data_IF_828780978342
#
_entry.id   IF_828780978342
#
_cell.length_a   1.000
_cell.length_b   1.000
_cell.length_c   1.000
_cell.angle_alpha   90.00
_cell.angle_beta   90.00
_cell.angle_gamma   90.00
#
_symmetry.space_group_name_H-M   'P 1'
#
loop_
_entity.id
_entity.type
_entity.pdbx_description
1 polymer ?
#
# COMPACT_ATOMS: atom_id res chain seq x y z
N UNK A 1 -10.49 -6.77 -14.15
CA UNK A 1 -11.32 -6.29 -12.51
C UNK A 1 -12.36 -5.25 -12.83
N UNK A 2 -13.42 -5.28 -12.87
CA UNK A 2 -14.38 -4.62 -12.28
C UNK A 2 -14.13 -3.06 -11.52
N UNK A 3 -13.29 -3.51 -10.44
CA UNK A 3 -12.52 -1.86 -9.69
C UNK A 3 -11.29 -1.58 -10.31
N UNK A 4 -10.50 -2.06 -11.35
CA UNK A 4 -9.54 -1.24 -11.90
C UNK A 4 -9.66 0.02 -11.79
N UNK A 5 -10.82 0.62 -12.43
CA UNK A 5 -10.88 2.33 -13.06
C UNK A 5 -11.09 3.02 -11.18
N UNK A 6 -11.80 2.36 -10.24
CA UNK A 6 -11.90 2.69 -9.04
C UNK A 6 -10.48 3.31 -8.21
N UNK A 7 -9.70 1.68 -8.55
CA UNK A 7 -8.74 2.01 -7.72
C UNK A 7 -7.81 2.89 -8.40
N UNK A 8 -7.95 3.48 -9.67
CA UNK A 8 -7.06 4.03 -10.45
C UNK A 8 -7.26 5.69 -9.75
N UNK A 9 -8.58 6.14 -9.46
CA UNK A 9 -9.41 7.40 -8.82
C UNK A 9 -8.38 7.39 -7.94
N UNK A 10 -8.94 6.55 -6.84
CA UNK A 10 -8.38 6.24 -5.70
C UNK A 10 -7.01 7.13 -5.50
N UNK A 11 -6.07 6.22 -6.29
CA UNK A 11 -4.50 6.53 -6.03
C UNK A 11 -4.50 7.42 -6.94
N UNK A 12 -5.25 8.54 -7.77
CA UNK A 12 -4.95 9.68 -8.58
C UNK A 12 -3.99 10.39 -7.71
N UNK A 13 -2.83 11.06 -8.22
CA UNK A 13 -1.80 11.79 -7.62
C UNK A 13 -0.75 11.35 -7.02
N UNK A 14 -0.96 9.61 -6.68
CA UNK A 14 1.01 9.37 -6.31
C UNK A 14 1.41 9.24 -7.01
N UNK A 15 1.05 9.15 -8.83
CA UNK A 15 1.96 9.02 -9.77
C UNK A 15 2.42 10.87 -10.33
N UNK A 16 1.86 11.59 -9.28
CA UNK A 16 2.56 12.92 -9.99
C UNK A 16 3.52 13.52 -9.42
N UNK A 17 4.69 14.16 -10.07
CA UNK A 17 5.52 15.17 -9.20
C UNK A 17 5.16 16.27 -8.64
N UNK A 18 5.94 16.97 -7.36
CA UNK A 18 6.92 15.88 -6.79
C UNK A 18 6.53 14.93 -6.03
N UNK A 19 5.07 14.12 -5.33
CA UNK A 19 4.94 13.24 -4.99
C UNK A 19 5.40 12.15 -5.00
N UNK A 20 5.49 11.29 -6.38
CA UNK A 20 5.65 10.34 -7.29
C UNK A 20 7.32 9.92 -6.71
N UNK A 21 8.66 11.04 -6.68
CA UNK A 21 9.42 10.75 -6.55
C UNK A 21 9.94 11.32 -4.78
N UNK A 22 9.26 11.60 -4.09
CA UNK A 22 8.96 11.85 -2.42
C UNK A 22 8.70 10.59 -2.17
N UNK A 23 7.76 9.46 -2.49
CA UNK A 23 7.51 8.45 -2.09
C UNK A 23 8.76 7.19 -2.12
N UNK A 24 9.25 7.52 -3.04
CA UNK A 24 10.26 6.46 -3.05
C UNK A 24 11.85 6.65 -2.02
N UNK A 25 11.68 7.98 -1.42
CA UNK A 25 12.74 7.92 -0.45
C UNK A 25 11.89 8.13 1.46
N UNK A 26 10.58 7.81 1.39
CA UNK A 26 9.99 7.74 2.30
C UNK A 26 10.38 6.56 3.06
N UNK A 27 9.67 6.74 4.35
CA UNK A 27 9.49 5.48 5.24
C UNK A 27 8.33 5.52 5.81
N UNK A 28 7.67 4.28 6.36
CA UNK A 28 6.55 3.72 7.00
C UNK A 28 6.90 3.64 8.64
N UNK A 29 7.01 4.63 9.83
CA UNK A 29 7.15 4.09 10.75
C UNK A 29 6.19 3.15 11.35
N UNK A 30 6.81 1.82 12.05
CA UNK A 30 6.02 0.76 12.01
C UNK A 30 5.51 1.14 13.06
N UNK A 31 6.37 1.79 14.46
CA UNK A 31 6.03 1.75 15.52
C UNK A 31 4.68 2.31 15.90
N UNK A 32 3.82 3.16 14.88
CA UNK A 32 2.84 4.36 15.21
C UNK A 32 1.35 2.76 14.73
N UNK A 33 1.94 1.90 14.86
CA UNK A 33 0.79 0.82 14.10
C UNK A 33 1.02 -0.59 15.15
N UNK A 34 0.13 -0.21 16.04
CA UNK A 34 0.46 -1.37 16.84
C UNK A 34 0.43 -2.76 16.27
N UNK A 35 -0.62 -2.62 15.91
CA UNK A 35 -1.21 -4.46 15.72
C UNK A 35 0.51 -4.95 14.58
N UNK A 36 0.55 -3.86 13.58
CA UNK A 36 2.24 -4.39 12.58
C UNK A 36 3.19 -4.19 13.56
N UNK A 37 3.86 -3.21 14.19
CA UNK A 37 4.95 -3.21 15.35
C UNK A 37 5.24 -4.49 16.58
N UNK A 38 3.87 -4.86 16.58
CA UNK A 38 3.91 -6.05 17.55
C UNK A 38 4.54 -7.59 16.64
N UNK A 39 4.34 -7.63 15.58
CA UNK A 39 3.80 -8.28 14.60
C UNK A 39 5.41 -8.42 13.52
N UNK A 40 6.10 -7.11 13.14
CA UNK A 40 7.27 -7.66 12.53
C UNK A 40 8.08 -6.88 13.24
N UNK A 41 9.44 -7.47 13.16
CA UNK A 41 10.77 -6.85 14.15
C UNK A 41 11.32 -5.44 13.64
N UNK A 42 10.89 -4.96 12.23
CA UNK A 42 11.15 -3.95 11.96
C UNK A 42 10.71 -2.07 12.35
N UNK A 43 11.49 -1.46 12.66
CA UNK A 43 10.90 -0.18 13.03
C UNK A 43 10.61 0.68 12.47
N UNK A 44 10.89 0.38 10.49
CA UNK A 44 10.43 1.52 9.87
C UNK A 44 10.59 0.22 8.44
N UNK A 45 9.67 0.94 7.66
CA UNK A 45 9.74 0.06 6.10
C UNK A 45 10.15 1.39 4.82
N UNK A 46 10.75 0.94 4.54
CA UNK A 46 11.46 2.42 3.60
C UNK A 46 10.83 1.45 1.98
N UNK A 47 10.01 2.50 1.91
CA UNK A 47 9.72 2.57 -0.13
C UNK A 47 10.45 2.34 -1.06
N UNK A 48 10.08 1.12 -2.03
CA UNK A 48 11.04 1.33 -2.61
C UNK A 48 10.92 1.73 -4.23
N UNK A 49 9.40 1.13 -4.76
CA UNK A 49 9.11 1.53 -5.78
C UNK A 49 7.51 2.07 -5.54
N UNK A 50 7.28 3.16 -6.44
CA UNK A 50 5.41 3.65 -6.98
C UNK A 50 5.03 2.24 -7.66
N UNK A 51 4.17 1.78 -7.80
CA UNK A 51 3.85 1.12 -9.09
C UNK A 51 3.22 1.49 -10.47
N UNK A 52 3.85 1.64 -11.13
CA UNK A 52 3.20 2.27 -12.58
C UNK A 52 1.54 2.60 -12.98
N UNK A 53 1.20 3.54 -12.91
CA UNK A 53 -0.06 3.52 -13.57
C UNK A 53 -0.38 3.01 -14.68
N UNK A 54 0.51 2.35 -15.61
CA UNK A 54 -0.35 2.02 -16.86
C UNK A 54 0.13 0.09 -16.68
N UNK A 55 0.83 -0.01 -15.69
CA UNK A 55 1.16 -1.40 -15.44
C UNK A 55 0.09 -2.28 -14.02
N UNK A 56 -0.64 -1.33 -13.59
CA UNK A 56 -1.59 -1.91 -12.69
C UNK A 56 -2.67 -2.98 -12.97
N UNK A 57 -2.77 -3.31 -14.06
CA UNK A 57 -3.47 -4.96 -14.50
C UNK A 57 -2.48 -6.18 -14.38
N UNK A 58 -1.04 -5.75 -15.08
CA UNK A 58 0.43 -6.63 -14.84
C UNK A 58 0.39 -6.91 -13.45
N UNK A 59 0.28 -6.03 -12.48
CA UNK A 59 0.57 -6.09 -10.92
C UNK A 59 -0.82 -6.96 -10.63
N UNK A 60 -1.75 -6.54 -10.74
CA UNK A 60 -2.70 -6.92 -10.43
C UNK A 60 -2.81 -8.77 -10.58
N UNK A 61 -2.87 -9.03 -12.15
CA UNK A 61 -2.57 -10.45 -12.20
C UNK A 61 -1.46 -11.28 -11.52
N UNK A 62 0.09 -10.45 -11.07
CA UNK A 62 0.55 -11.28 -10.61
C UNK A 62 0.57 -11.41 -8.86
N UNK A 63 -0.22 -10.17 -8.22
CA UNK A 63 -0.47 -10.73 -6.93
C UNK A 63 -2.07 -11.11 -6.61
N UNK A 64 -3.42 -11.16 -7.86
CA UNK A 64 -4.55 -11.58 -7.37
C UNK A 64 -4.51 -12.54 -6.11
N UNK A 65 -3.72 -13.82 -6.69
CA UNK A 65 -3.91 -15.18 -5.79
C UNK A 65 -3.72 -14.89 -4.37
N UNK A 66 -2.50 -13.99 -3.91
CA UNK A 66 -2.89 -13.69 -2.75
C UNK A 66 -3.64 -12.25 -1.99
N UNK A 67 -4.16 -11.15 -2.67
CA UNK A 67 -4.69 -10.02 -2.20
C UNK A 67 -6.03 -10.28 -2.27
N UNK A 68 -6.56 -11.12 -3.31
CA UNK A 68 -8.35 -11.07 -3.80
C UNK A 68 -8.82 -11.69 -2.70
N UNK A 69 -8.77 -12.16 -1.66
CA UNK A 69 -9.20 -12.48 -0.38
C UNK A 69 -9.84 -11.38 0.42
N UNK A 70 -8.74 -10.56 0.84
CA UNK A 70 -8.86 -9.52 1.17
C UNK A 70 -9.48 -8.00 0.63
N UNK A 71 -9.61 -8.11 -0.87
CA UNK A 71 -9.97 -7.23 -1.58
C UNK A 71 -8.82 -5.87 -0.87
N UNK A 72 -7.92 -6.57 -1.75
CA UNK A 72 -6.49 -5.04 -1.30
C UNK A 72 -5.96 -5.54 -2.90
N UNK A 73 -5.66 -3.36 -3.28
CA UNK A 73 -4.46 -4.00 -4.09
C UNK A 73 -3.42 -3.40 -4.10
N UNK A 74 -2.15 -3.62 -4.62
CA UNK A 74 -0.65 -3.58 -4.00
C UNK A 74 -0.30 -2.19 -4.91
N UNK A 75 -0.13 -0.92 -4.80
CA UNK A 75 0.55 0.41 -4.70
C UNK A 75 1.47 0.86 -4.68
N UNK A 76 2.63 0.55 -3.32
CA UNK A 76 3.74 0.60 -3.35
C UNK A 76 4.93 -0.59 -3.18
N UNK A 77 5.66 -0.55 -3.29
CA UNK A 77 7.00 -1.74 -3.35
C UNK A 77 7.82 -1.31 -2.39
N UNK A 78 8.27 -2.00 -1.21
CA UNK A 78 9.01 -1.58 -0.04
C UNK A 78 10.64 -2.27 -0.01
N UNK A 79 11.62 -1.83 0.70
CA UNK A 79 12.38 -2.71 0.59
C UNK A 79 11.80 -3.97 1.45
N UNK A 80 12.07 -5.49 0.78
CA UNK A 80 11.62 -6.37 1.40
C UNK A 80 10.74 -7.34 0.42
N UNK A 81 9.66 -8.07 0.72
CA UNK A 81 8.67 -8.73 0.04
C UNK A 81 7.55 -7.85 0.36
N UNK A 82 7.26 -7.38 1.22
CA UNK A 82 5.97 -6.52 1.45
C UNK A 82 5.69 -5.48 0.57
N UNK A 83 4.11 -5.29 0.28
CA UNK A 83 3.57 -4.19 0.09
C UNK A 83 2.69 -3.66 0.53
N UNK A 84 2.64 -1.86 0.25
CA UNK A 84 1.42 -1.21 0.52
C UNK A 84 0.20 -1.57 -0.19
N UNK A 85 -0.71 -1.59 0.02
CA UNK A 85 -1.89 -1.61 -0.49
C UNK A 85 -3.18 -1.07 0.02
N UNK A 86 -4.04 -0.78 -0.94
CA UNK A 86 -5.52 -0.11 -1.26
C UNK A 86 -6.12 -1.00 -1.47
N UNK A 87 -7.37 -1.00 -0.42
CA UNK A 87 -8.45 -1.36 -0.19
C UNK A 87 -9.89 -1.00 -0.93
N UNK A 88 -10.44 -2.05 -1.84
CA UNK A 88 -11.54 -1.68 -2.52
C UNK A 88 -12.91 -2.72 -2.24
N UNK A 89 -13.85 -2.23 -2.90
CA UNK A 89 -15.31 -2.96 -2.73
C UNK A 89 -15.95 -2.33 -1.34
N UNK A 90 -16.67 -2.89 -0.94
CA UNK A 90 -17.59 -1.87 -0.05
C UNK A 90 -17.32 -2.17 1.33
N UNK A 91 -16.40 -3.11 2.00
CA UNK A 91 -15.83 -3.44 3.10
C UNK A 91 -14.71 -2.57 3.27
N UNK A 92 -13.77 -2.51 2.29
CA UNK A 92 -12.13 -2.27 2.30
C UNK A 92 -12.10 -0.90 2.07
N UNK A 93 -12.65 -0.19 0.75
CA UNK A 93 -12.93 1.11 -0.22
C UNK A 93 -11.66 2.12 0.47
N UNK A 94 -10.67 2.37 0.26
CA UNK A 94 -9.97 3.62 0.68
C UNK A 94 -9.22 3.35 1.71
N UNK A 95 -8.81 2.28 2.33
CA UNK A 95 -7.88 2.26 3.61
C UNK A 95 -7.05 1.24 3.00
N UNK A 96 -6.21 1.88 3.69
CA UNK A 96 -4.65 1.34 3.92
C UNK A 96 -4.16 0.15 3.99
N UNK A 97 -3.22 -0.72 3.84
CA UNK A 97 -3.32 -2.10 4.54
C UNK A 97 -1.50 -2.11 4.22
N UNK A 98 -0.69 -2.81 5.01
CA UNK A 98 0.77 -3.53 5.08
C UNK A 98 0.41 -5.03 4.55
N UNK A 99 1.24 -5.34 3.72
CA UNK A 99 1.07 -7.10 3.05
C UNK A 99 2.25 -7.45 3.18
N UNK A 100 2.72 -8.59 3.82
CA UNK A 100 3.95 -9.27 3.56
C UNK A 100 3.56 -11.04 3.83
N UNK A 101 3.76 -11.57 2.82
CA UNK A 101 3.87 -12.98 2.37
C UNK A 101 4.30 -13.90 4.20
N UNK A 102 5.21 -13.57 4.59
CA UNK A 102 5.32 -14.18 6.19
C UNK A 102 4.29 -13.91 6.95
N UNK A 103 3.74 -12.44 7.41
CA UNK A 103 3.01 -11.76 8.26
C UNK A 103 1.93 -11.89 7.85
N UNK A 104 1.65 -11.97 6.39
CA UNK A 104 -0.07 -11.49 6.84
C UNK A 104 -0.46 -10.19 5.77
N UNK A 105 -1.97 -9.97 6.55
CA UNK A 105 -1.65 -7.99 6.00
C UNK A 105 -2.47 -7.69 7.44
N UNK A 106 -2.23 -6.29 7.77
CA UNK A 106 -2.58 -5.45 8.39
C UNK A 106 -3.12 -4.51 7.66
N UNK A 107 -4.16 -4.02 8.87
CA UNK A 107 -4.52 -2.32 8.40
C UNK A 107 -4.21 -1.13 9.19
N UNK A 108 -3.64 -0.26 8.21
CA UNK A 108 -2.71 0.51 8.87
C UNK A 108 -4.20 1.97 9.65
N UNK A 109 -4.54 1.92 10.62
CA UNK A 109 -5.12 2.64 11.28
C UNK A 109 -6.41 2.84 10.66
N UNK A 110 -7.21 2.18 9.63
CA UNK A 110 -8.40 2.94 8.54
C UNK A 110 -7.91 3.66 8.18
N UNK A 111 -6.46 4.48 8.15
CA UNK A 111 -6.33 5.86 7.48
C UNK A 111 -6.82 5.64 5.83
N UNK A 112 -7.18 6.98 5.39
CA UNK A 112 -7.56 7.38 3.82
C UNK A 112 -6.15 7.44 3.53
N UNK A 113 -6.14 7.36 2.07
CA UNK A 113 -4.19 7.34 1.06
C UNK A 113 -3.84 8.80 1.73
N UNK A 114 -4.71 9.89 1.87
CA UNK A 114 -3.90 11.00 2.00
C UNK A 114 -3.23 10.81 3.58
N UNK A 115 -4.36 10.75 4.41
CA UNK A 115 -3.45 10.46 6.19
C UNK A 115 -2.55 9.52 5.88
N UNK A 116 -2.15 8.49 5.38
CA UNK A 116 -0.96 7.28 5.59
C UNK A 116 0.03 8.20 5.03
N UNK A 117 -0.37 8.86 3.61
CA UNK A 117 0.75 9.51 3.18
C UNK A 117 1.50 11.12 4.03
N UNK A 118 1.08 11.35 4.85
CA UNK A 118 1.09 12.38 5.68
C UNK A 118 1.83 11.88 7.08
N UNK A 119 1.91 10.66 7.38
CA UNK A 119 2.75 9.64 8.34
C UNK A 119 3.97 9.73 8.67
N UNK A 120 4.29 9.42 6.42
CA UNK A 120 5.56 8.98 6.52
C UNK A 120 6.57 10.15 7.10
N UNK A 121 7.78 9.24 7.15
CA UNK A 121 9.35 10.10 7.61
C UNK A 121 9.83 10.09 6.42
N UNK A 122 11.26 10.71 6.54
CA UNK A 122 12.56 10.36 5.86
C UNK A 122 13.52 9.33 6.21
#
# INVERSE_FOLDING_TARGET
MENLSDIKNMLDGIWNEPLHSDLVTKKIDVSIYDELSSSIPDSSVLIKEVFPEDELLEIWNNYKPYLEEYSIFPFLGTLGEAVICIGYGSYNLGKIFYFDFDFGQFCLDNDSLNVFLSKLID
#
